data_IF_970444107222
#
_entry.id   IF_970444107222
#
_cell.length_a   1.000
_cell.length_b   1.000
_cell.length_c   1.000
_cell.angle_alpha   90.00
_cell.angle_beta   90.00
_cell.angle_gamma   90.00
#
_symmetry.space_group_name_H-M   'P 1'
#
loop_
_entity.id
_entity.type
_entity.pdbx_description
1 polymer ?
#
# COMPACT_ATOMS: atom_id res chain seq x y z
N UNK A 1 18.37 48.01 64.84
CA UNK A 1 19.37 46.89 64.49
C UNK A 1 18.48 46.46 63.69
N UNK A 2 19.89 46.75 62.70
CA UNK A 2 20.11 46.19 60.70
C UNK A 2 20.58 44.63 60.96
N UNK A 3 19.85 43.70 60.36
CA UNK A 3 19.74 43.15 59.77
C UNK A 3 21.07 42.18 58.93
N UNK A 4 21.71 43.40 58.28
CA UNK A 4 23.01 43.70 57.16
C UNK A 4 24.09 43.64 58.02
N UNK A 5 23.99 43.97 59.10
CA UNK A 5 25.29 44.26 60.11
C UNK A 5 25.37 43.18 60.98
N UNK A 6 24.28 42.55 61.06
CA UNK A 6 24.54 41.24 61.87
C UNK A 6 24.66 40.02 60.94
N UNK A 7 24.30 40.11 59.94
CA UNK A 7 24.78 39.01 58.75
C UNK A 7 26.26 39.57 58.69
N UNK A 8 26.76 40.29 58.26
CA UNK A 8 28.04 40.95 57.85
C UNK A 8 29.12 40.70 59.40
N UNK A 9 29.04 40.73 60.31
CA UNK A 9 29.74 40.35 61.49
C UNK A 9 29.94 39.28 61.85
N UNK A 10 29.27 38.12 61.12
CA UNK A 10 28.56 36.42 61.86
C UNK A 10 28.92 36.03 60.19
N UNK A 11 29.35 36.46 59.25
CA UNK A 11 29.81 35.68 57.66
C UNK A 11 30.67 34.47 57.89
N UNK A 12 31.24 34.64 58.95
CA UNK A 12 32.64 33.37 59.30
C UNK A 12 32.33 32.47 59.99
N UNK A 13 31.05 32.23 60.83
CA UNK A 13 30.34 31.57 61.38
C UNK A 13 29.20 31.04 60.71
N UNK A 14 28.63 31.68 59.92
CA UNK A 14 27.29 31.19 58.79
C UNK A 14 28.07 30.43 57.87
N UNK A 15 29.33 30.42 57.17
CA UNK A 15 30.15 29.88 56.08
C UNK A 15 30.75 28.25 56.81
N UNK A 16 29.71 27.44 57.51
CA UNK A 16 30.28 26.37 58.22
C UNK A 16 30.29 24.81 57.21
N UNK A 17 30.27 25.47 55.97
CA UNK A 17 30.71 24.15 55.15
C UNK A 17 31.12 24.60 54.05
N UNK A 18 32.28 23.68 53.56
CA UNK A 18 33.16 23.88 52.58
C UNK A 18 32.38 22.56 51.65
N UNK A 19 31.96 23.11 50.39
CA UNK A 19 31.16 21.95 49.84
C UNK A 19 32.03 21.00 49.01
N UNK A 20 31.97 19.80 49.13
CA UNK A 20 32.71 18.65 48.43
C UNK A 20 32.61 18.81 46.86
N UNK A 21 33.59 19.55 46.41
CA UNK A 21 33.98 19.54 45.01
C UNK A 21 34.13 18.64 43.95
N UNK A 22 34.63 17.57 44.87
CA UNK A 22 35.02 16.25 44.09
C UNK A 22 33.62 15.22 43.48
N UNK A 23 32.58 15.35 45.19
CA UNK A 23 31.18 14.99 44.88
C UNK A 23 30.49 15.81 43.51
N UNK A 24 30.53 17.10 43.54
CA UNK A 24 29.76 18.22 42.64
C UNK A 24 30.24 17.38 41.21
N UNK A 25 31.54 17.63 40.65
CA UNK A 25 32.06 16.75 39.49
C UNK A 25 32.44 15.33 39.03
N UNK A 26 31.91 14.94 39.95
CA UNK A 26 31.53 13.30 39.63
C UNK A 26 30.32 13.12 39.05
N UNK A 27 29.43 13.86 39.05
CA UNK A 27 28.18 14.06 38.51
C UNK A 27 27.83 14.58 36.99
N UNK A 28 28.84 15.60 36.73
CA UNK A 28 29.19 16.67 35.61
C UNK A 28 30.38 15.53 34.82
N UNK A 29 30.99 15.05 34.83
CA UNK A 29 31.95 14.47 34.06
C UNK A 29 31.49 13.14 33.81
N UNK A 30 30.35 12.14 34.31
CA UNK A 30 29.76 11.60 33.96
C UNK A 30 28.26 11.35 32.82
N UNK A 31 28.12 12.54 32.77
CA UNK A 31 27.16 13.35 31.24
C UNK A 31 28.05 13.55 29.84
N UNK A 32 29.12 13.70 30.01
CA UNK A 32 30.07 14.75 28.95
C UNK A 32 30.44 13.29 28.31
N UNK A 33 30.37 11.52 28.61
CA UNK A 33 31.25 10.51 28.27
C UNK A 33 30.28 9.93 27.29
N UNK A 34 28.74 9.99 27.46
CA UNK A 34 28.47 9.00 26.63
C UNK A 34 28.34 9.27 25.08
N UNK A 35 29.29 8.09 24.75
CA UNK A 35 29.00 7.91 23.58
C UNK A 35 28.11 7.33 22.68
N UNK A 36 27.33 8.63 21.76
CA UNK A 36 26.39 7.52 20.61
C UNK A 36 26.21 6.60 20.81
N UNK A 37 25.46 5.37 21.18
CA UNK A 37 25.43 3.60 20.70
C UNK A 37 24.50 3.96 19.26
N UNK A 38 25.45 4.19 18.07
CA UNK A 38 24.89 4.48 16.32
C UNK A 38 24.40 2.80 16.20
N UNK A 39 24.98 1.56 16.78
CA UNK A 39 24.47 0.40 16.31
C UNK A 39 22.51 -0.14 15.86
N UNK A 40 21.79 0.47 17.11
CA UNK A 40 20.40 0.45 16.95
C UNK A 40 19.44 1.22 15.42
N UNK A 41 20.16 2.05 14.57
CA UNK A 41 19.23 2.56 13.61
C UNK A 41 19.58 1.37 12.36
N UNK A 42 20.47 0.59 12.25
CA UNK A 42 20.59 -0.61 11.22
C UNK A 42 19.55 -1.65 11.61
N UNK A 43 19.82 -2.40 12.46
CA UNK A 43 18.90 -3.26 12.98
C UNK A 43 17.01 -2.86 12.98
N UNK A 44 16.54 -2.06 13.21
CA UNK A 44 15.30 -1.70 12.88
C UNK A 44 15.35 -1.85 10.98
N UNK A 45 16.10 -1.06 10.35
CA UNK A 45 15.81 -0.94 8.94
C UNK A 45 15.82 -2.37 8.24
N UNK A 46 16.36 -3.56 8.54
CA UNK A 46 16.22 -4.77 8.29
C UNK A 46 15.15 -5.23 8.28
N UNK A 47 14.42 -5.45 9.79
CA UNK A 47 13.37 -6.60 9.95
C UNK A 47 12.21 -5.15 8.95
N UNK A 48 11.92 -4.17 8.85
CA UNK A 48 10.99 -3.28 8.14
C UNK A 48 10.67 -3.83 7.13
N UNK A 49 11.93 -4.18 6.19
CA UNK A 49 12.31 -4.36 4.42
C UNK A 49 11.88 -6.07 4.68
N UNK A 50 12.09 -6.68 5.31
CA UNK A 50 11.54 -8.43 5.48
C UNK A 50 10.25 -8.44 5.47
N UNK A 51 9.70 -7.46 6.56
CA UNK A 51 7.83 -7.37 6.57
C UNK A 51 7.27 -6.77 5.37
N UNK A 52 7.78 -5.56 4.96
CA UNK A 52 7.04 -5.27 3.82
C UNK A 52 7.53 -6.08 2.72
N UNK A 53 8.35 -7.06 2.34
CA UNK A 53 8.62 -7.85 1.45
C UNK A 53 7.65 -9.03 1.41
N UNK A 54 7.58 -9.92 3.04
CA UNK A 54 6.24 -10.66 3.06
C UNK A 54 5.19 -10.12 3.33
N UNK A 55 4.92 -9.24 3.05
CA UNK A 55 3.41 -8.56 3.06
C UNK A 55 2.94 -8.01 1.69
N UNK A 56 3.65 -7.92 1.22
CA UNK A 56 3.50 -7.63 -0.56
C UNK A 56 3.57 -8.89 -1.02
N UNK A 57 4.57 -10.13 -0.88
CA UNK A 57 4.71 -11.34 -1.55
C UNK A 57 2.91 -12.36 -0.80
N UNK A 58 2.44 -12.31 0.48
CA UNK A 58 0.94 -12.26 1.03
C UNK A 58 -0.06 -11.90 0.20
N UNK A 59 -0.14 -10.73 0.02
CA UNK A 59 -0.97 -9.82 -1.15
C UNK A 59 -1.02 -10.12 -2.43
N UNK A 60 0.62 -10.40 -2.85
CA UNK A 60 0.20 -10.76 -4.02
C UNK A 60 0.08 -12.24 -4.74
N UNK A 61 0.58 -13.03 -3.59
CA UNK A 61 0.27 -14.41 -3.46
C UNK A 61 -1.84 -14.29 -3.72
N UNK A 62 -2.03 -13.54 -2.35
CA UNK A 62 -3.52 -13.75 -2.56
C UNK A 62 -4.32 -13.36 -3.81
N UNK A 63 -4.03 -12.49 -3.82
CA UNK A 63 -4.49 -11.29 -5.55
C UNK A 63 -4.32 -12.30 -6.61
N UNK A 64 -3.60 -12.84 -6.92
CA UNK A 64 -3.03 -14.31 -8.14
C UNK A 64 -3.62 -15.41 -7.83
N UNK A 65 -3.54 -15.61 -6.52
CA UNK A 65 -3.91 -17.17 -6.55
C UNK A 65 -5.98 -17.18 -6.47
N UNK A 66 -6.47 -15.86 -5.83
CA UNK A 66 -8.32 -15.65 -6.70
C UNK A 66 -8.79 -15.45 -8.18
N UNK A 67 -7.32 -15.48 -8.72
CA UNK A 67 -7.18 -15.30 -10.30
C UNK A 67 -7.32 -16.57 -11.11
N UNK A 68 -7.08 -17.91 -10.44
CA UNK A 68 -6.41 -19.24 -10.61
C UNK A 68 -7.30 -19.91 -10.60
N UNK A 69 -8.35 -19.98 -10.49
CA UNK A 69 -9.48 -20.99 -9.94
C UNK A 69 -11.12 -20.24 -10.46
N UNK A 70 -11.18 -19.65 -11.43
CA UNK A 70 -12.35 -19.02 -11.87
C UNK A 70 -13.24 -20.23 -12.49
N UNK A 71 -13.74 -20.88 -11.89
CA UNK A 71 -14.72 -22.25 -12.85
C UNK A 71 -15.71 -21.49 -13.96
N UNK A 72 -16.11 -21.34 -14.78
CA UNK A 72 -16.25 -20.75 -15.42
C UNK A 72 -18.24 -20.99 -14.82
N UNK A 73 -18.61 -20.02 -14.32
CA UNK A 73 -19.64 -19.59 -13.97
C UNK A 73 -21.02 -20.38 -15.11
N UNK A 74 -21.22 -20.21 -16.41
CA UNK A 74 -22.07 -20.55 -17.33
C UNK A 74 -21.57 -21.34 -18.41
N UNK A 75 -20.50 -22.17 -17.58
CA UNK A 75 -20.84 -23.98 -17.43
C UNK A 75 -21.77 -24.73 -17.49
N UNK A 76 -22.63 -24.49 -16.70
CA UNK A 76 -23.24 -25.26 -15.94
C UNK A 76 -24.66 -24.69 -16.59
N UNK A 77 -24.75 -23.70 -17.48
CA UNK A 77 -26.34 -23.53 -18.09
C UNK A 77 -26.34 -23.62 -19.75
N UNK A 78 -25.13 -23.24 -20.15
CA UNK A 78 -24.70 -23.61 -21.94
C UNK A 78 -23.84 -23.83 -22.01
N UNK A 79 -22.94 -24.31 -23.16
CA UNK A 79 -21.98 -24.36 -23.88
C UNK A 79 -21.62 -23.23 -24.36
N UNK A 80 -22.15 -22.89 -24.97
CA UNK A 80 -21.76 -21.31 -25.87
C UNK A 80 -21.20 -20.34 -24.87
N UNK A 81 -22.25 -20.25 -23.43
CA UNK A 81 -22.16 -19.20 -23.11
C UNK A 81 -20.69 -19.56 -22.00
N UNK A 82 -20.55 -20.52 -21.67
CA UNK A 82 -19.33 -20.86 -21.28
C UNK A 82 -18.16 -20.54 -22.02
N UNK A 83 -17.94 -21.02 -23.10
CA UNK A 83 -16.66 -20.57 -24.04
C UNK A 83 -16.88 -18.38 -24.60
N UNK A 84 -17.71 -18.04 -24.53
CA UNK A 84 -18.06 -16.56 -24.62
C UNK A 84 -17.44 -16.32 -23.07
N UNK A 85 -17.62 -16.84 -21.64
CA UNK A 85 -16.86 -16.31 -20.42
C UNK A 85 -15.67 -16.51 -20.47
N UNK A 86 -15.06 -17.72 -21.08
CA UNK A 86 -13.79 -18.27 -21.23
C UNK A 86 -13.04 -17.13 -21.80
N UNK A 87 -13.68 -16.61 -22.87
CA UNK A 87 -12.69 -15.61 -23.90
C UNK A 87 -12.61 -14.48 -23.53
N UNK A 88 -14.20 -14.07 -22.55
CA UNK A 88 -13.50 -12.90 -21.79
C UNK A 88 -12.58 -13.06 -20.98
N UNK A 89 -12.48 -14.23 -19.96
CA UNK A 89 -11.70 -13.94 -19.02
C UNK A 89 -9.93 -14.17 -19.58
N UNK A 90 -10.01 -14.39 -20.98
CA UNK A 90 -8.50 -14.79 -21.26
C UNK A 90 -8.34 -13.42 -21.90
N UNK A 91 -9.01 -12.67 -22.33
CA UNK A 91 -8.70 -11.00 -23.09
C UNK A 91 -8.85 -10.29 -21.58
N UNK A 92 -9.04 -10.50 -20.63
CA UNK A 92 -8.99 -9.77 -19.48
C UNK A 92 -7.82 -10.07 -18.68
N UNK A 93 -7.79 -11.19 -18.73
CA UNK A 93 -5.86 -11.77 -18.21
C UNK A 93 -5.14 -10.90 -19.44
N UNK A 94 -4.98 -11.22 -20.31
CA UNK A 94 -4.04 -10.89 -21.43
C UNK A 94 -3.89 -9.34 -20.92
N UNK A 95 -5.22 -8.67 -20.75
CA UNK A 95 -4.98 -6.86 -20.89
C UNK A 95 -4.22 -6.62 -19.32
N UNK A 96 -4.35 -7.64 -18.53
CA UNK A 96 -4.03 -7.59 -16.85
C UNK A 96 -2.24 -7.66 -17.15
N UNK A 97 -1.94 -8.61 -17.80
CA UNK A 97 -0.22 -8.70 -18.24
C UNK A 97 0.18 -7.99 -19.09
N UNK A 98 -0.64 -7.17 -19.69
CA UNK A 98 0.31 -5.94 -20.22
C UNK A 98 0.34 -5.06 -19.46
N UNK A 99 -1.09 -4.24 -18.84
CA UNK A 99 -0.70 -3.43 -17.83
C UNK A 99 0.48 -3.52 -16.89
N UNK A 100 0.74 -5.03 -16.18
CA UNK A 100 1.77 -5.29 -15.47
C UNK A 100 3.39 -5.20 -16.19
N UNK A 101 3.45 -5.29 -17.30
CA UNK A 101 4.77 -5.36 -18.34
C UNK A 101 4.69 -3.53 -18.31
N UNK A 102 3.76 -3.27 -18.58
CA UNK A 102 3.90 -1.59 -18.75
C UNK A 102 4.12 -0.62 -17.90
N UNK A 103 5.47 0.38 -18.00
CA UNK A 103 5.67 1.30 -16.47
C UNK A 103 4.41 2.77 -16.96
N UNK A 104 4.14 2.98 -16.21
CA UNK A 104 2.91 3.83 -16.28
C UNK A 104 2.59 4.87 -14.81
N UNK A 105 2.30 5.96 -14.55
CA UNK A 105 2.21 6.58 -13.03
C UNK A 105 0.80 5.75 -13.08
N UNK A 106 0.33 5.18 -11.76
CA UNK A 106 -0.64 4.83 -11.14
C UNK A 106 -1.37 5.92 -10.65
N UNK A 107 -1.53 6.97 -10.27
CA UNK A 107 -2.12 7.99 -10.26
C UNK A 107 -3.18 8.71 -11.31
N UNK A 108 -2.38 8.20 -12.36
CA UNK A 108 -3.33 8.40 -13.63
C UNK A 108 -4.49 7.87 -13.99
N UNK A 109 -4.23 6.58 -13.69
CA UNK A 109 -5.12 5.20 -13.49
C UNK A 109 -6.21 5.18 -12.27
N UNK A 110 -6.12 5.26 -11.65
CA UNK A 110 -6.51 5.28 -9.74
C UNK A 110 -8.02 5.60 -9.89
N UNK A 111 -9.12 6.05 -10.55
CA UNK A 111 -10.46 6.05 -11.01
C UNK A 111 -10.87 5.19 -11.41
N UNK A 112 -9.99 4.33 -12.81
CA UNK A 112 -10.13 3.39 -13.46
C UNK A 112 -9.84 2.03 -12.67
N UNK A 113 -9.19 1.86 -11.65
CA UNK A 113 -9.06 0.92 -10.81
C UNK A 113 -9.87 0.79 -10.14
N UNK A 114 -10.65 1.88 -9.49
CA UNK A 114 -12.28 1.64 -8.81
C UNK A 114 -13.07 1.48 -9.09
N UNK A 115 -13.35 1.74 -10.73
CA UNK A 115 -14.10 1.36 -11.25
C UNK A 115 -14.09 -0.32 -11.64
N UNK A 116 -12.92 -1.19 -11.99
CA UNK A 116 -12.83 -2.29 -12.22
C UNK A 116 -13.16 -2.60 -10.63
N UNK A 117 -12.71 -2.61 -9.51
CA UNK A 117 -13.16 -2.76 -8.14
C UNK A 117 -14.28 -3.40 -8.34
N UNK A 118 -15.41 -2.18 -8.99
CA UNK A 118 -16.43 -1.85 -8.53
C UNK A 118 -16.92 -3.20 -9.23
N UNK A 119 -16.89 -2.85 -10.71
CA UNK A 119 -17.54 -4.07 -11.76
C UNK A 119 -17.02 -5.70 -11.27
N UNK A 120 -15.54 -5.73 -10.64
CA UNK A 120 -15.62 -6.56 -10.06
C UNK A 120 -16.31 -7.63 -8.83
N UNK A 121 -16.72 -6.54 -8.04
CA UNK A 121 -17.45 -7.02 -7.12
C UNK A 121 -19.24 -6.89 -7.62
N UNK A 122 -19.14 -6.51 -8.88
CA UNK A 122 -21.22 -6.68 -9.39
C UNK A 122 -20.83 -8.03 -10.62
N UNK A 123 -19.78 -8.47 -10.98
CA UNK A 123 -19.42 -10.10 -11.27
C UNK A 123 -19.59 -11.22 -10.47
N UNK A 124 -18.91 -10.51 -9.12
CA UNK A 124 -19.40 -11.68 -8.00
C UNK A 124 -20.97 -12.03 -7.87
N UNK A 125 -21.47 -10.80 -7.35
CA UNK A 125 -22.95 -10.48 -6.82
C UNK A 125 -23.91 -11.26 -7.49
N UNK A 126 -23.51 -11.15 -8.90
CA UNK A 126 -24.44 -11.54 -10.29
C UNK A 126 -24.05 -13.02 -10.38
N UNK A 127 -22.76 -13.81 -10.23
CA UNK A 127 -22.55 -14.80 -10.46
C UNK A 127 -23.02 -15.69 -9.25
N UNK A 128 -23.22 -15.13 -7.76
CA UNK A 128 -23.59 -15.88 -6.47
C UNK A 128 -25.34 -15.48 -7.29
N UNK A 129 -25.87 -14.55 -7.44
CA UNK A 129 -27.12 -14.47 -7.52
C UNK A 129 -27.57 -15.93 -8.91
N UNK A 130 -27.11 -15.87 -9.55
CA UNK A 130 -27.34 -17.30 -10.96
C UNK A 130 -26.97 -18.28 -10.17
N UNK A 131 -25.79 -18.13 -9.39
CA UNK A 131 -26.16 -19.90 -8.56
C UNK A 131 -27.19 -19.94 -7.62
N UNK A 132 -27.34 -18.95 -6.75
CA UNK A 132 -28.46 -19.17 -6.23
C UNK A 132 -30.13 -19.47 -6.67
N UNK A 133 -30.29 -17.80 -7.49
CA UNK A 133 -31.72 -18.16 -8.20
C UNK A 133 -31.73 -19.19 -9.73
N UNK A 134 -30.66 -19.67 -10.12
CA UNK A 134 -30.11 -20.58 -11.28
C UNK A 134 -31.00 -19.76 -12.24
N UNK A 135 -31.19 -20.11 -13.67
CA UNK A 135 -30.89 -19.33 -14.84
C UNK A 135 -31.46 -18.32 -15.04
N UNK A 136 -31.01 -17.08 -14.60
CA UNK A 136 -32.32 -15.75 -15.28
C UNK A 136 -31.57 -14.83 -16.36
N UNK A 137 -32.36 -14.97 -17.46
CA UNK A 137 -32.06 -14.49 -18.82
C UNK A 137 -31.13 -12.64 -18.52
N UNK A 138 -32.07 -12.18 -17.38
CA UNK A 138 -31.19 -10.49 -17.31
C UNK A 138 -30.29 -10.77 -15.96
N UNK A 139 -30.23 -11.53 -15.47
CA UNK A 139 -29.15 -11.68 -14.57
C UNK A 139 -27.40 -11.99 -15.75
N UNK A 140 -27.94 -13.27 -16.31
CA UNK A 140 -26.87 -13.75 -17.81
C UNK A 140 -26.82 -12.27 -18.43
N UNK A 141 -27.31 -11.75 -19.00
CA UNK A 141 -27.41 -10.71 -20.14
C UNK A 141 -26.22 -9.89 -18.97
N UNK A 142 -26.72 -9.37 -17.70
CA UNK A 142 -25.69 -8.08 -17.10
C UNK A 142 -24.84 -8.50 -16.60
N UNK A 143 -24.47 -10.19 -16.16
CA UNK A 143 -23.01 -10.49 -15.99
C UNK A 143 -22.37 -10.57 -17.55
N UNK A 144 -22.84 -10.92 -18.66
CA UNK A 144 -22.67 -10.70 -19.83
C UNK A 144 -21.58 -9.25 -20.19
N UNK A 145 -22.79 -8.33 -19.72
CA UNK A 145 -22.48 -6.22 -20.21
C UNK A 145 -21.54 -6.37 -19.09
N UNK A 146 -21.20 -6.88 -17.57
CA UNK A 146 -20.15 -6.37 -17.12
C UNK A 146 -18.72 -7.23 -17.34
N UNK A 147 -18.96 -8.22 -17.89
CA UNK A 147 -17.65 -8.91 -18.97
C UNK A 147 -16.95 -7.84 -19.59
N UNK A 148 -18.07 -7.17 -20.57
CA UNK A 148 -17.48 -6.65 -21.31
C UNK A 148 -17.20 -5.49 -21.33
N UNK A 149 -17.93 -4.51 -20.40
CA UNK A 149 -17.60 -3.21 -19.33
C UNK A 149 -16.02 -3.48 -19.23
N UNK A 150 -16.12 -4.53 -18.23
CA UNK A 150 -14.32 -4.49 -17.64
C UNK A 150 -12.77 -4.45 -19.17
N UNK A 151 -13.91 -5.53 -19.87
CA UNK A 151 -12.57 -5.50 -20.53
C UNK A 151 -12.57 -4.15 -21.88
N UNK A 152 -13.73 -3.31 -21.97
CA UNK A 152 -13.26 -2.14 -22.49
C UNK A 152 -12.85 -0.75 -21.66
N UNK A 153 -12.92 -0.68 -20.13
CA UNK A 153 -12.42 -0.09 -19.48
C UNK A 153 -10.66 -0.35 -19.15
N UNK A 154 -10.69 -1.66 -19.64
CA UNK A 154 -9.25 -2.02 -19.46
C UNK A 154 -8.40 -1.85 -20.95
N UNK A 155 -8.97 -1.42 -21.61
CA UNK A 155 -8.78 -1.39 -23.33
C UNK A 155 -8.67 0.29 -23.13
N UNK A 156 -9.53 0.93 -22.58
CA UNK A 156 -9.09 2.39 -22.32
C UNK A 156 -8.09 2.61 -21.52
N UNK A 157 -7.66 1.91 -20.13
CA UNK A 157 -6.57 2.10 -19.58
C UNK A 157 -5.04 1.99 -19.95
N UNK A 158 -5.17 0.91 -21.39
CA UNK A 158 -3.88 0.67 -22.25
C UNK A 158 -3.72 1.45 -22.90
N UNK A 159 -5.18 2.33 -23.76
CA UNK A 159 -4.72 3.51 -24.51
C UNK A 159 -4.43 4.61 -23.97
N UNK A 160 -4.59 5.31 -23.15
CA UNK A 160 -4.14 6.12 -22.05
C UNK A 160 -3.02 6.11 -21.75
N UNK A 161 -2.54 4.63 -21.22
CA UNK A 161 -0.68 4.70 -21.26
C UNK A 161 -0.38 4.94 -21.87
N UNK A 162 -0.35 4.27 -23.70
CA UNK A 162 -0.05 4.52 -24.55
C UNK A 162 0.34 5.72 -25.02
N UNK A 163 -0.66 6.55 -25.12
CA UNK A 163 -1.22 8.22 -25.29
C UNK A 163 0.30 8.94 -24.39
N UNK A 164 -0.51 8.27 -23.14
CA UNK A 164 0.82 9.06 -22.58
C UNK A 164 2.55 9.06 -22.70
N UNK A 165 2.68 7.96 -22.86
CA UNK A 165 4.58 7.45 -24.00
C UNK A 165 4.61 8.37 -24.93
N UNK A 166 3.47 8.42 -25.90
CA UNK A 166 3.88 9.22 -27.29
C UNK A 166 4.20 10.46 -26.94
N UNK A 167 3.47 10.99 -25.87
CA UNK A 167 3.75 12.68 -25.61
C UNK A 167 4.79 13.06 -24.60
N UNK A 168 5.20 12.22 -23.93
CA UNK A 168 6.75 11.93 -22.93
C UNK A 168 7.82 12.17 -24.28
N UNK A 169 7.79 10.72 -24.98
CA UNK A 169 8.79 10.56 -26.02
C UNK A 169 9.31 12.34 -26.95
N UNK A 170 7.72 12.66 -27.55
CA UNK A 170 7.72 13.80 -28.07
C UNK A 170 8.47 15.17 -27.23
N UNK A 171 8.26 15.51 -26.25
CA UNK A 171 8.62 16.34 -25.60
C UNK A 171 10.40 16.08 -25.10
N UNK A 172 10.93 14.97 -25.23
CA UNK A 172 12.41 15.22 -25.03
C UNK A 172 13.11 15.07 -26.11
N UNK A 173 12.61 15.21 -27.55
CA UNK A 173 13.27 15.13 -28.91
C UNK A 173 13.07 16.86 -29.24
N UNK A 174 12.80 17.54 -28.71
CA UNK A 174 12.69 19.14 -29.16
C UNK A 174 13.62 19.78 -27.97
#
# INVERSE_FOLDING_TARGET
>A
MNIEEYIRKNRNKLDVEIPDEDYLWTGISQSINKKPNHNRFLTLKIVATVIVVIALSIITYQVTSLRSNQQLILAKIDPSLAKQEAQFQNQIKTYYQVLQKTDYNEELLTSSFKDLEYIDTLIVKYSEDLSTYGPNPKLLNSLMDLYQKKIRLLDRMLNEIEKNKKYENTKTNI
#
